data_IF_096026860922
#
_entry.id   IF_096026860922
#
_cell.length_a   1.000
_cell.length_b   1.000
_cell.length_c   1.000
_cell.angle_alpha   90.00
_cell.angle_beta   90.00
_cell.angle_gamma   90.00
#
_symmetry.space_group_name_H-M   'P 1'
#
loop_
_entity.id
_entity.type
_entity.pdbx_description
1 polymer ?
#
# COMPACT_ATOMS: atom_id res chain seq x y z
N UNK A 1 -12.93 74.85 -19.04
CA UNK A 1 -14.17 73.67 -18.50
C UNK A 1 -13.37 72.44 -18.81
N UNK A 2 -13.20 71.79 -20.28
CA UNK A 2 -12.19 71.39 -20.89
C UNK A 2 -11.84 70.43 -19.84
N UNK A 3 -10.61 70.74 -18.84
CA UNK A 3 -10.09 69.95 -17.88
C UNK A 3 -10.32 69.25 -16.63
N UNK A 4 -11.50 70.06 -16.39
CA UNK A 4 -12.59 69.34 -15.16
C UNK A 4 -12.95 67.83 -15.75
N UNK A 5 -14.00 67.85 -16.84
CA UNK A 5 -14.46 67.22 -17.67
C UNK A 5 -13.84 65.92 -17.92
N UNK A 6 -12.16 65.69 -18.27
CA UNK A 6 -11.30 65.06 -18.10
C UNK A 6 -11.20 64.17 -17.32
N UNK A 7 -11.23 65.07 -16.01
CA UNK A 7 -10.87 64.78 -14.93
C UNK A 7 -12.08 63.67 -14.14
N UNK A 8 -13.24 64.44 -14.27
CA UNK A 8 -14.60 62.98 -14.16
C UNK A 8 -14.31 62.14 -14.88
N UNK A 9 -14.07 62.09 -16.03
CA UNK A 9 -14.04 60.82 -16.95
C UNK A 9 -13.22 60.06 -16.22
N UNK A 10 -12.10 59.98 -15.98
CA UNK A 10 -10.91 59.25 -15.70
C UNK A 10 -11.14 59.03 -14.16
N UNK A 11 -11.46 59.79 -13.22
CA UNK A 11 -12.23 59.03 -12.15
C UNK A 11 -13.42 57.86 -11.94
N UNK A 12 -14.71 58.55 -12.83
CA UNK A 12 -15.34 57.00 -13.18
C UNK A 12 -14.53 55.94 -14.12
N UNK A 13 -13.69 56.35 -14.35
CA UNK A 13 -13.25 55.26 -15.31
C UNK A 13 -12.54 54.21 -14.89
N UNK A 14 -11.88 54.89 -13.63
CA UNK A 14 -10.98 54.20 -12.16
C UNK A 14 -12.17 53.22 -11.29
N UNK A 15 -13.23 53.81 -11.13
CA UNK A 15 -13.96 53.35 -10.17
C UNK A 15 -14.76 52.17 -11.05
N UNK A 16 -15.10 52.27 -12.32
CA UNK A 16 -15.87 51.45 -13.14
C UNK A 16 -14.81 50.70 -13.30
N UNK A 17 -13.54 50.49 -13.21
CA UNK A 17 -12.71 49.62 -13.43
C UNK A 17 -12.22 48.83 -11.93
N UNK A 18 -12.75 49.84 -10.68
CA UNK A 18 -12.69 49.01 -9.56
C UNK A 18 -13.46 47.93 -8.98
N UNK A 19 -15.06 48.50 -9.75
CA UNK A 19 -16.38 47.45 -9.52
C UNK A 19 -16.17 46.49 -10.42
N UNK A 20 -15.39 46.72 -11.47
CA UNK A 20 -15.46 45.19 -12.40
C UNK A 20 -14.13 44.41 -11.86
N UNK A 21 -13.25 44.77 -10.90
CA UNK A 21 -12.51 43.70 -10.61
C UNK A 21 -13.02 43.22 -9.23
N UNK A 22 -13.69 44.22 -8.49
CA UNK A 22 -14.65 43.18 -7.24
C UNK A 22 -15.37 42.02 -7.88
N UNK A 23 -16.59 42.66 -8.27
CA UNK A 23 -17.71 42.03 -9.80
C UNK A 23 -16.79 40.93 -9.90
N UNK A 24 -15.77 40.61 -10.43
CA UNK A 24 -15.50 39.45 -11.57
C UNK A 24 -14.35 38.81 -10.21
N UNK A 25 -13.86 39.24 -9.39
CA UNK A 25 -13.30 38.62 -8.16
C UNK A 25 -14.44 37.86 -6.88
N UNK A 26 -15.90 38.36 -7.24
CA UNK A 26 -16.93 37.67 -6.14
C UNK A 26 -17.90 36.77 -7.55
N UNK A 27 -17.95 36.89 -8.47
CA UNK A 27 -18.46 35.79 -9.39
C UNK A 27 -17.11 35.09 -9.56
N UNK A 28 -15.94 34.86 -9.39
CA UNK A 28 -15.31 33.40 -9.55
C UNK A 28 -15.31 32.71 -8.10
N UNK A 29 -15.62 33.65 -6.78
CA UNK A 29 -15.94 32.77 -5.53
C UNK A 29 -17.42 31.89 -5.56
N UNK A 30 -18.06 32.40 -6.62
CA UNK A 30 -19.52 31.86 -6.49
C UNK A 30 -19.41 30.18 -7.79
N UNK A 31 -18.23 30.39 -8.35
CA UNK A 31 -17.98 29.09 -8.76
C UNK A 31 -17.44 27.92 -8.43
N UNK A 32 -16.96 28.53 -7.07
CA UNK A 32 -16.11 27.39 -6.14
C UNK A 32 -17.23 26.25 -5.44
N UNK A 33 -17.21 25.24 -6.89
CA UNK A 33 -17.23 24.28 -6.41
C UNK A 33 -16.95 23.88 -4.63
N UNK A 34 -17.60 22.84 -3.48
CA UNK A 34 -17.16 22.99 -2.51
C UNK A 34 -15.66 22.12 -2.19
N UNK A 35 -14.73 23.82 -2.19
CA UNK A 35 -13.39 23.51 -1.88
C UNK A 35 -13.03 21.86 -1.40
N UNK A 36 -12.22 21.37 -2.72
CA UNK A 36 -11.57 19.88 -2.21
C UNK A 36 -10.52 20.42 -1.12
N UNK A 37 -10.85 19.93 0.10
CA UNK A 37 -9.81 20.04 0.95
C UNK A 37 -8.24 19.93 0.46
N UNK A 38 -7.58 20.46 1.03
CA UNK A 38 -6.72 20.39 0.59
C UNK A 38 -5.95 18.60 1.13
N UNK A 39 -5.31 17.25 0.67
CA UNK A 39 -4.86 16.49 1.15
C UNK A 39 -4.23 16.32 2.20
N UNK A 40 -3.73 17.79 2.77
CA UNK A 40 -3.49 18.17 3.97
C UNK A 40 -4.07 18.26 5.25
N UNK A 41 -5.10 19.37 4.36
CA UNK A 41 -6.18 19.38 5.69
C UNK A 41 -6.79 18.12 6.25
N UNK A 42 -7.28 17.32 4.91
CA UNK A 42 -8.39 15.66 5.09
C UNK A 42 -6.68 15.34 6.34
N UNK A 43 -6.00 14.98 6.08
CA UNK A 43 -5.27 14.36 6.88
C UNK A 43 -4.59 15.05 8.20
N UNK A 44 -4.83 16.53 8.30
CA UNK A 44 -4.73 16.63 9.87
C UNK A 44 -6.16 17.16 10.49
N UNK A 45 -7.39 16.77 9.60
CA UNK A 45 -8.72 16.67 9.83
C UNK A 45 -8.47 15.11 10.87
N UNK A 46 -8.56 14.09 9.91
CA UNK A 46 -8.00 12.86 10.04
C UNK A 46 -7.50 12.57 11.61
N UNK A 47 -5.90 12.91 11.78
CA UNK A 47 -5.02 12.82 12.77
C UNK A 47 -5.74 13.62 14.37
N UNK A 48 -6.82 14.50 14.18
CA UNK A 48 -7.33 15.05 15.44
C UNK A 48 -8.60 14.49 15.82
N UNK A 49 -9.40 13.46 14.65
CA UNK A 49 -10.30 12.75 14.77
C UNK A 49 -10.06 11.39 15.54
N UNK A 50 -8.97 11.14 15.09
CA UNK A 50 -7.82 9.57 15.29
C UNK A 50 -7.60 9.94 17.25
N UNK A 51 -7.04 11.38 17.96
CA UNK A 51 -6.77 11.35 18.73
C UNK A 51 -8.03 11.34 19.71
N UNK A 52 -9.27 11.84 19.24
CA UNK A 52 -10.27 12.20 19.63
C UNK A 52 -11.25 10.90 20.17
N UNK A 53 -11.09 9.85 19.31
CA UNK A 53 -10.97 8.21 19.08
C UNK A 53 -10.81 7.49 20.09
N UNK A 54 -9.48 7.46 20.14
CA UNK A 54 -8.38 7.55 21.60
C UNK A 54 -8.95 7.57 22.71
N UNK A 55 -9.70 8.45 22.85
CA UNK A 55 -10.42 8.40 24.70
C UNK A 55 -11.49 7.96 24.51
N UNK A 56 -12.01 7.24 23.76
CA UNK A 56 -13.49 6.13 23.61
C UNK A 56 -13.08 5.22 23.06
N UNK A 57 -12.67 3.97 24.56
CA UNK A 57 -12.01 2.60 23.77
C UNK A 57 -13.62 1.78 23.46
N UNK A 58 -14.68 2.05 23.65
CA UNK A 58 -16.08 1.63 23.03
C UNK A 58 -15.99 1.87 21.50
N UNK A 59 -15.90 2.83 21.16
CA UNK A 59 -16.00 3.36 19.89
C UNK A 59 -15.16 2.76 18.83
N UNK A 60 -16.22 1.94 18.01
CA UNK A 60 -15.48 1.42 16.46
C UNK A 60 -14.12 1.70 15.98
N UNK A 61 -14.51 3.76 15.84
CA UNK A 61 -13.27 4.03 15.05
C UNK A 61 -11.67 4.09 16.33
N UNK A 62 -11.90 3.47 17.72
CA UNK A 62 -11.10 3.38 18.46
C UNK A 62 -9.55 2.17 17.75
N UNK A 63 -10.23 0.93 17.13
CA UNK A 63 -8.74 -0.03 16.80
C UNK A 63 -8.21 0.87 15.52
N UNK A 64 -9.19 1.26 14.81
CA UNK A 64 -8.70 2.54 13.35
C UNK A 64 -7.94 3.37 13.81
N UNK A 65 -8.15 4.19 14.79
CA UNK A 65 -7.40 4.76 15.21
C UNK A 65 -6.19 5.32 15.77
N UNK A 66 -5.87 3.68 17.24
CA UNK A 66 -4.95 3.13 17.64
C UNK A 66 -3.87 2.30 16.60
N UNK A 67 -4.60 1.91 15.64
CA UNK A 67 -3.70 1.35 14.67
C UNK A 67 -2.76 2.09 14.12
N UNK A 68 -3.68 3.51 12.98
CA UNK A 68 -2.84 4.26 12.60
C UNK A 68 -1.97 5.38 12.71
N UNK A 69 -2.28 5.71 14.23
CA UNK A 69 -1.44 6.62 15.35
C UNK A 69 0.34 5.58 15.89
N UNK A 70 -0.54 4.19 15.74
CA UNK A 70 0.80 3.40 16.09
C UNK A 70 1.85 3.61 15.27
N UNK A 71 1.40 3.31 13.46
CA UNK A 71 1.92 2.78 12.27
C UNK A 71 2.81 4.22 12.20
N UNK A 72 2.58 5.49 12.48
CA UNK A 72 3.34 6.79 12.59
C UNK A 72 4.02 7.24 13.73
N UNK A 73 3.99 5.93 15.15
CA UNK A 73 4.84 6.54 16.10
C UNK A 73 4.08 7.83 16.81
N UNK A 74 3.05 7.90 16.74
CA UNK A 74 2.53 9.16 17.48
C UNK A 74 2.79 8.86 18.93
N UNK A 75 3.69 10.45 19.30
CA UNK A 75 3.63 10.70 21.06
C UNK A 75 2.88 10.57 21.33
N UNK A 76 1.89 11.44 21.32
CA UNK A 76 0.48 11.39 22.11
C UNK A 76 -0.28 10.44 22.14
N UNK A 77 0.06 9.77 21.02
CA UNK A 77 -0.64 8.54 20.80
C UNK A 77 -0.29 6.97 22.31
N UNK A 78 1.17 7.29 21.93
CA UNK A 78 2.19 6.47 22.77
C UNK A 78 1.77 7.04 24.47
N UNK A 79 1.92 8.22 24.65
CA UNK A 79 1.82 8.63 26.15
C UNK A 79 0.26 8.38 26.73
N UNK A 80 -0.66 8.23 26.01
CA UNK A 80 -2.19 7.51 25.93
C UNK A 80 -2.17 6.58 26.54
N UNK A 81 -0.95 5.38 25.61
CA UNK A 81 -1.10 4.23 25.89
C UNK A 81 -0.68 4.02 27.08
N UNK A 82 0.35 4.39 27.37
CA UNK A 82 0.74 4.32 28.94
C UNK A 82 0.10 4.79 29.87
N UNK A 83 -0.51 5.85 29.95
CA UNK A 83 -1.40 6.46 31.25
C UNK A 83 -2.73 6.08 31.57
N UNK A 84 -3.55 5.64 30.06
CA UNK A 84 -4.35 5.06 29.89
C UNK A 84 -5.11 3.91 29.62
N UNK A 85 -4.00 3.46 28.17
CA UNK A 85 -4.51 1.93 27.57
C UNK A 85 -4.20 0.81 28.25
N UNK A 86 -3.19 0.74 29.11
CA UNK A 86 -2.46 -0.24 29.71
C UNK A 86 -3.42 -0.72 31.05
N UNK A 87 -4.07 0.38 31.39
CA UNK A 87 -5.73 0.18 32.24
C UNK A 87 -6.75 -0.53 32.02
N UNK A 88 -6.78 -0.91 30.70
CA UNK A 88 -7.61 -1.41 30.14
C UNK A 88 -7.81 -2.93 30.29
N UNK A 89 -9.64 -3.09 30.01
CA UNK A 89 -9.84 -4.56 30.37
C UNK A 89 -10.14 -5.05 29.00
N UNK A 90 -10.20 -6.60 28.97
CA UNK A 90 -11.03 -7.47 27.74
C UNK A 90 -10.11 -7.02 26.20
N UNK A 91 -10.85 -6.68 25.09
CA UNK A 91 -10.57 -6.48 24.18
C UNK A 91 -9.80 -5.53 23.84
N UNK A 92 -9.98 -4.17 24.42
CA UNK A 92 -9.30 -3.08 23.80
C UNK A 92 -8.07 -3.06 24.48
N UNK A 93 -7.39 -3.36 25.62
CA UNK A 93 -6.37 -3.53 25.99
C UNK A 93 -5.49 -4.79 25.31
N UNK A 94 -6.30 -5.88 25.00
CA UNK A 94 -5.31 -6.52 23.79
C UNK A 94 -5.04 -6.17 22.56
N UNK A 95 -5.51 -4.95 22.48
CA UNK A 95 -5.12 -4.08 21.19
C UNK A 95 -4.35 -3.27 21.20
N UNK A 96 -4.55 -2.64 22.63
CA UNK A 96 -3.49 -1.91 23.28
C UNK A 96 -1.70 -2.67 23.06
N UNK A 97 -1.93 -3.57 23.90
CA UNK A 97 -0.84 -4.42 24.12
C UNK A 97 -0.31 -4.82 22.55
N UNK A 98 -0.74 -5.44 21.39
CA UNK A 98 -0.62 -5.17 20.03
C UNK A 98 0.38 -3.89 19.25
N UNK A 99 -0.06 -2.92 19.59
CA UNK A 99 0.49 -1.48 19.25
C UNK A 99 1.79 -1.26 20.07
N UNK A 100 2.25 -2.00 21.39
CA UNK A 100 3.30 -1.04 21.78
C UNK A 100 4.61 -1.38 20.95
N UNK A 101 4.26 -2.76 20.39
CA UNK A 101 5.53 -2.65 19.41
C UNK A 101 5.81 -1.98 18.22
N UNK A 102 5.16 -0.54 18.27
CA UNK A 102 5.94 0.50 17.08
C UNK A 102 6.65 1.39 18.05
N UNK A 103 6.21 1.46 19.18
CA UNK A 103 6.90 2.78 19.98
C UNK A 103 8.03 2.31 20.68
N UNK A 104 8.25 0.38 20.74
CA UNK A 104 9.39 0.04 21.65
C UNK A 104 10.84 0.08 20.69
N UNK A 105 11.28 0.35 21.33
CA UNK A 105 13.12 -0.25 20.96
C UNK A 105 13.12 -1.50 22.07
N UNK A 106 14.77 -2.48 21.62
CA UNK A 106 14.18 -3.55 21.74
C UNK A 106 14.75 -3.90 23.77
N UNK A 107 15.61 -2.42 23.94
CA UNK A 107 15.67 -2.57 25.54
C UNK A 107 14.21 -2.22 26.12
N UNK A 108 13.48 -1.64 26.28
CA UNK A 108 11.88 -1.10 26.41
C UNK A 108 11.01 -2.35 26.15
N UNK A 109 11.27 -3.04 24.92
CA UNK A 109 10.30 -4.52 25.04
C UNK A 109 10.87 -5.48 25.37
N UNK A 110 12.26 -5.62 25.90
CA UNK A 110 12.94 -6.93 27.15
C UNK A 110 12.30 -6.10 28.22
N UNK A 111 12.44 -5.13 28.91
CA UNK A 111 11.98 -4.79 30.25
C UNK A 111 10.65 -5.08 30.42
N UNK A 112 9.59 -4.61 29.64
CA UNK A 112 8.09 -4.55 29.76
C UNK A 112 7.59 -6.17 29.37
N UNK A 113 7.90 -6.73 28.30
CA UNK A 113 7.65 -7.89 27.61
C UNK A 113 7.06 -8.73 28.94
N UNK A 114 8.28 -9.31 29.20
CA UNK A 114 8.44 -10.61 30.21
C UNK A 114 7.58 -9.90 31.46
N UNK A 115 7.34 -8.43 31.50
CA UNK A 115 6.61 -8.33 32.93
C UNK A 115 5.63 -8.69 32.65
N UNK A 116 4.56 -8.21 31.66
CA UNK A 116 3.82 -8.43 31.21
C UNK A 116 2.96 -9.73 30.73
N UNK A 117 3.87 -10.36 29.69
CA UNK A 117 4.02 -12.14 29.53
C UNK A 117 3.97 -13.00 30.84
N UNK A 118 4.47 -12.39 31.98
CA UNK A 118 4.10 -12.95 33.23
C UNK A 118 3.40 -12.84 34.09
N UNK A 119 2.45 -11.73 34.11
CA UNK A 119 1.15 -10.83 34.68
C UNK A 119 0.17 -12.31 34.26
N UNK A 120 -1.35 -11.68 35.53
CA UNK A 120 -2.38 -12.43 35.02
C UNK A 120 -3.03 -11.55 34.15
N UNK A 121 -2.46 -11.73 32.68
CA UNK A 121 -3.40 -11.11 31.68
C UNK A 121 -3.92 -12.24 31.07
N UNK A 122 -5.20 -11.71 30.62
CA UNK A 122 -5.89 -12.97 29.43
C UNK A 122 -5.04 -13.60 28.30
N UNK A 123 -5.72 -14.55 27.71
CA UNK A 123 -5.18 -15.42 26.66
C UNK A 123 -4.99 -13.95 25.68
N UNK A 124 -6.16 -13.42 25.21
CA UNK A 124 -6.32 -12.31 24.47
C UNK A 124 -5.42 -11.22 24.20
N UNK A 125 -5.16 -10.66 25.17
CA UNK A 125 -3.55 -9.91 25.93
C UNK A 125 -2.25 -10.57 25.72
N UNK A 126 -2.27 -11.74 26.26
CA UNK A 126 -0.98 -12.58 25.76
C UNK A 126 -0.60 -12.68 24.18
N UNK A 127 -1.96 -12.57 23.22
CA UNK A 127 -1.66 -12.70 21.83
C UNK A 127 -1.34 -11.14 21.23
N UNK A 128 -1.89 -10.51 21.89
CA UNK A 128 -1.74 -9.10 21.60
C UNK A 128 -0.30 -8.88 21.86
N UNK A 129 0.03 -8.90 22.82
CA UNK A 129 2.07 -8.91 23.32
C UNK A 129 2.54 -9.36 22.39
N UNK A 130 2.21 -10.64 21.96
CA UNK A 130 2.83 -11.76 21.37
C UNK A 130 2.73 -10.88 19.40
N UNK A 131 2.17 -10.02 19.12
CA UNK A 131 1.76 -9.71 18.14
C UNK A 131 2.83 -8.56 17.86
N UNK A 132 2.93 -7.49 19.23
CA UNK A 132 3.44 -6.35 19.10
C UNK A 132 5.36 -6.88 19.14
N UNK A 133 5.21 -8.16 20.10
CA UNK A 133 6.66 -8.42 19.94
C UNK A 133 7.41 -8.55 18.17
N UNK A 134 6.46 -9.27 17.76
CA UNK A 134 6.74 -9.56 16.12
C UNK A 134 7.15 -8.13 15.08
N UNK A 135 6.78 -6.74 15.84
CA UNK A 135 6.62 -5.49 15.04
C UNK A 135 8.35 -5.37 15.65
N UNK A 136 8.73 -5.86 16.72
CA UNK A 136 10.34 -5.46 16.45
C UNK A 136 11.29 -5.98 16.40
N UNK A 137 12.05 -5.67 15.74
CA UNK A 137 13.11 -6.25 14.74
C UNK A 137 14.47 -6.42 15.50
N UNK A 138 14.51 -7.63 16.27
CA UNK A 138 15.86 -7.85 17.13
C UNK A 138 16.17 -9.43 16.77
N UNK A 139 17.69 -9.69 17.59
CA UNK A 139 17.81 -11.00 18.01
C UNK A 139 17.28 -11.81 19.08
N UNK A 140 16.86 -10.93 20.64
CA UNK A 140 16.63 -11.13 21.10
C UNK A 140 14.66 -11.03 21.24
N UNK A 141 13.83 -10.80 20.10
CA UNK A 141 12.60 -11.02 19.90
C UNK A 141 12.56 -12.40 19.01
N UNK A 142 13.38 -12.63 18.70
CA UNK A 142 13.52 -14.07 18.02
C UNK A 142 13.60 -14.97 18.69
N UNK A 143 14.31 -14.85 19.47
CA UNK A 143 14.99 -16.11 20.54
C UNK A 143 13.48 -16.19 21.67
N UNK A 144 12.51 -15.10 21.86
CA UNK A 144 11.82 -14.80 22.87
C UNK A 144 10.26 -15.56 21.69
N UNK A 145 10.39 -15.54 20.86
CA UNK A 145 9.18 -16.24 19.70
C UNK A 145 9.67 -17.58 19.68
N UNK A 146 10.69 -18.05 19.64
CA UNK A 146 10.58 -19.62 19.53
C UNK A 146 10.48 -19.93 21.01
N UNK A 147 10.36 -19.40 22.19
CA UNK A 147 9.97 -19.77 23.62
C UNK A 147 8.44 -20.27 23.61
N UNK A 148 7.85 -19.14 22.85
CA UNK A 148 6.66 -19.01 23.00
C UNK A 148 5.52 -19.38 22.52
N UNK A 149 6.32 -20.16 20.69
CA UNK A 149 5.51 -20.61 19.47
C UNK A 149 4.83 -21.94 20.23
N UNK A 150 5.56 -22.65 20.95
CA UNK A 150 4.71 -24.19 21.14
C UNK A 150 3.47 -23.80 22.07
N UNK A 151 3.09 -23.27 22.08
CA UNK A 151 2.17 -22.46 23.48
C UNK A 151 1.09 -21.97 22.29
N UNK A 152 1.70 -21.16 20.94
CA UNK A 152 0.82 -20.89 20.45
C UNK A 152 0.29 -21.62 19.00
N UNK A 153 0.96 -22.98 18.87
CA UNK A 153 1.31 -23.82 17.77
C UNK A 153 0.08 -24.85 18.30
N UNK A 154 -0.04 -24.83 19.18
CA UNK A 154 -1.24 -25.82 20.74
C UNK A 154 -2.65 -25.21 20.20
N UNK A 155 -2.59 -23.75 19.73
CA UNK A 155 -4.01 -22.97 20.03
C UNK A 155 -4.28 -22.97 18.46
N UNK A 156 -3.82 -23.17 17.60
CA UNK A 156 -4.03 -23.09 16.19
C UNK A 156 -4.17 -21.94 15.45
N UNK A 157 -3.37 -20.63 16.69
CA UNK A 157 -3.62 -19.05 16.57
C UNK A 157 -3.01 -18.52 14.70
N UNK A 158 -3.81 -18.33 13.78
CA UNK A 158 -3.03 -18.40 12.23
C UNK A 158 -2.89 -17.27 12.18
N UNK A 159 -3.71 -16.11 12.79
CA UNK A 159 -3.46 -14.61 12.80
C UNK A 159 -2.28 -14.36 13.75
N UNK A 160 -2.29 -15.34 14.58
CA UNK A 160 -0.58 -14.69 15.80
C UNK A 160 0.56 -15.93 15.10
N UNK A 161 0.25 -16.50 14.04
CA UNK A 161 1.39 -17.39 13.92
C UNK A 161 1.80 -16.43 12.56
N UNK A 162 0.89 -15.53 11.41
CA UNK A 162 1.10 -14.69 10.76
C UNK A 162 2.08 -13.55 11.94
N UNK A 163 1.83 -12.90 12.36
CA UNK A 163 2.74 -11.81 12.97
C UNK A 163 3.92 -12.18 13.79
N UNK A 164 4.38 -13.60 14.52
CA UNK A 164 5.43 -14.36 14.33
C UNK A 164 6.28 -14.26 13.86
N UNK A 165 5.86 -14.77 12.16
CA UNK A 165 6.38 -15.02 10.99
C UNK A 165 7.11 -13.90 10.91
N UNK A 166 6.47 -12.48 10.72
CA UNK A 166 7.16 -11.29 10.29
C UNK A 166 8.26 -11.06 11.14
N UNK A 167 8.24 -11.17 12.36
CA UNK A 167 9.93 -11.43 13.15
C UNK A 167 10.83 -12.26 12.98
N UNK A 168 10.30 -13.20 11.57
CA UNK A 168 11.91 -14.57 11.56
C UNK A 168 12.53 -13.64 10.89
N UNK A 169 13.18 -12.05 10.16
CA UNK A 169 13.98 -11.57 9.65
C UNK A 169 15.45 -11.62 10.60
N UNK A 170 15.20 -11.52 11.80
CA UNK A 170 16.48 -11.10 12.19
C UNK A 170 17.06 -13.31 13.01
N UNK A 171 16.74 -13.65 12.60
CA UNK A 171 17.52 -15.19 12.65
C UNK A 171 17.76 -16.18 13.37
N UNK A 172 16.52 -16.00 14.66
CA UNK A 172 16.77 -17.01 15.83
C UNK A 172 15.15 -17.94 15.99
N UNK A 173 14.97 -18.29 14.47
CA UNK A 173 13.83 -19.84 14.77
C UNK A 173 14.29 -21.00 14.30
N UNK A 174 14.75 -22.06 14.96
CA UNK A 174 15.38 -23.00 14.47
C UNK A 174 14.59 -23.64 12.98
N UNK A 175 15.93 -24.18 11.94
CA UNK A 175 15.35 -24.42 10.71
C UNK A 175 14.19 -25.70 10.96
N UNK A 176 14.22 -26.00 11.68
CA UNK A 176 12.67 -26.98 11.98
C UNK A 176 11.62 -26.64 11.88
N UNK A 177 11.47 -25.13 13.11
CA UNK A 177 10.19 -24.17 13.53
C UNK A 177 9.91 -23.74 12.55
N UNK A 178 11.09 -23.21 11.87
CA UNK A 178 10.57 -22.14 10.12
C UNK A 178 10.22 -23.31 9.28
N UNK A 179 10.52 -24.15 8.99
CA UNK A 179 10.04 -25.00 7.75
C UNK A 179 8.59 -25.23 8.32
N UNK A 180 8.82 -25.23 9.64
CA UNK A 180 7.11 -25.95 9.82
C UNK A 180 5.91 -24.64 10.04
N UNK A 181 6.36 -23.60 10.55
CA UNK A 181 5.87 -22.25 10.14
C UNK A 181 5.55 -22.11 8.98
N UNK A 182 6.44 -22.13 8.44
CA UNK A 182 6.38 -21.77 6.65
C UNK A 182 5.08 -22.99 5.78
N UNK A 183 5.21 -24.04 6.26
CA UNK A 183 4.36 -25.28 5.63
C UNK A 183 2.72 -24.40 6.33
N UNK A 184 2.67 -24.44 7.75
CA UNK A 184 1.58 -23.65 8.15
C UNK A 184 0.79 -22.37 7.07
N UNK A 185 1.88 -21.62 7.20
CA UNK A 185 1.02 -19.96 6.70
C UNK A 185 0.84 -20.57 4.80
N UNK A 186 1.74 -21.27 4.21
CA UNK A 186 1.08 -21.71 2.88
C UNK A 186 0.10 -22.41 2.47
N UNK A 187 -0.76 -22.99 3.68
CA UNK A 187 -1.41 -24.01 3.56
C UNK A 187 -2.74 -23.14 4.41
N UNK A 188 -3.11 -21.94 5.10
CA UNK A 188 -4.10 -20.77 5.05
C UNK A 188 -5.51 -20.85 4.18
N UNK A 189 -6.46 -20.77 4.88
CA UNK A 189 -7.74 -20.75 4.07
C UNK A 189 -7.53 -19.67 3.00
N UNK A 190 -7.83 -19.27 1.93
CA UNK A 190 -8.00 -18.08 1.63
C UNK A 190 -9.46 -16.82 2.18
N UNK A 191 -8.10 -15.88 2.44
CA UNK A 191 -8.35 -14.87 3.38
C UNK A 191 -7.29 -13.97 3.48
N UNK A 192 -7.69 -13.06 4.40
CA UNK A 192 -6.82 -11.42 4.64
C UNK A 192 -5.19 -12.12 5.19
N UNK A 193 -5.42 -13.19 6.54
CA UNK A 193 -4.12 -13.83 6.77
C UNK A 193 -3.81 -14.73 5.80
N UNK A 194 -4.21 -15.47 4.90
CA UNK A 194 -3.31 -15.60 3.85
C UNK A 194 -2.43 -14.84 2.92
N UNK A 195 -3.60 -13.56 2.60
CA UNK A 195 -2.98 -12.53 2.01
C UNK A 195 -1.36 -12.09 3.00
N UNK A 196 -1.57 -11.85 4.20
CA UNK A 196 -0.65 -11.15 4.63
C UNK A 196 0.57 -12.41 4.99
N UNK A 197 0.18 -13.35 5.04
CA UNK A 197 1.39 -14.62 5.49
C UNK A 197 2.27 -14.41 3.78
N UNK A 198 1.57 -14.73 2.99
CA UNK A 198 1.92 -14.50 1.60
C UNK A 198 2.99 -13.41 1.56
N UNK A 199 2.09 -12.39 1.94
CA UNK A 199 3.25 -10.53 1.92
C UNK A 199 4.44 -11.15 2.75
N UNK A 200 4.21 -11.23 4.00
CA UNK A 200 5.63 -11.90 4.70
C UNK A 200 6.26 -12.79 4.52
N UNK A 201 5.90 -13.59 3.70
CA UNK A 201 6.87 -15.18 2.87
C UNK A 201 7.58 -14.30 1.51
N UNK A 202 6.78 -13.72 0.73
CA UNK A 202 7.52 -13.06 -0.23
C UNK A 202 8.31 -12.20 0.29
N UNK A 203 8.19 -11.38 1.14
CA UNK A 203 9.54 -10.48 1.68
C UNK A 203 11.09 -11.15 1.61
N UNK A 204 10.63 -12.36 2.95
CA UNK A 204 11.49 -13.57 3.49
C UNK A 204 12.07 -14.23 2.34
N UNK A 205 11.39 -14.88 1.73
CA UNK A 205 12.14 -16.03 0.88
C UNK A 205 11.45 -16.04 -0.63
N UNK A 206 12.04 -14.38 -1.08
CA UNK A 206 11.08 -14.51 -2.81
C UNK A 206 11.09 -15.54 -3.39
N UNK A 207 11.82 -15.85 -3.61
CA UNK A 207 12.15 -17.08 -5.00
C UNK A 207 11.29 -18.44 -5.03
N UNK A 208 10.70 -18.75 -3.63
CA UNK A 208 10.01 -20.23 -2.78
C UNK A 208 9.18 -20.56 -3.68
N UNK A 209 9.25 -22.03 -4.20
CA UNK A 209 8.40 -22.43 -5.23
C UNK A 209 7.28 -22.45 -4.61
N UNK A 210 6.97 -22.96 -3.46
CA UNK A 210 5.32 -23.03 -2.90
C UNK A 210 5.10 -21.57 -2.53
N UNK A 211 5.69 -20.33 -2.22
CA UNK A 211 5.01 -19.48 -1.91
C UNK A 211 5.20 -18.58 -3.54
N UNK A 212 5.48 -19.25 -4.28
CA UNK A 212 5.26 -18.49 -5.70
C UNK A 212 3.69 -19.07 -6.07
N UNK A 213 3.80 -20.44 -6.16
CA UNK A 213 2.49 -21.41 -6.35
C UNK A 213 1.15 -20.85 -5.82
N UNK A 214 1.28 -20.09 -3.81
CA UNK A 214 0.41 -20.17 -3.41
C UNK A 214 0.00 -18.56 -3.59
N UNK A 215 0.97 -17.85 -4.49
CA UNK A 215 0.58 -16.54 -4.51
C UNK A 215 -0.41 -16.56 -5.85
N UNK A 216 0.09 -17.26 -6.83
CA UNK A 216 -0.50 -17.81 -8.13
C UNK A 216 -2.02 -18.34 -8.08
N UNK A 217 -2.18 -18.98 -7.13
CA UNK A 217 -3.61 -19.56 -7.13
C UNK A 217 -4.03 -18.92 -5.97
N UNK A 218 -3.61 -17.40 -5.09
CA UNK A 218 -4.67 -16.97 -4.59
C UNK A 218 -4.99 -15.80 -5.47
N UNK A 219 -4.34 -15.18 -6.57
CA UNK A 219 -4.74 -13.71 -7.23
C UNK A 219 -6.14 -13.87 -8.05
N UNK A 220 -6.83 -14.76 -7.51
CA UNK A 220 -8.19 -15.93 -7.83
C UNK A 220 -9.29 -15.34 -7.36
N UNK A 221 -8.57 -15.81 -5.63
CA UNK A 221 -9.44 -16.31 -4.90
C UNK A 221 -9.60 -14.55 -3.95
N UNK A 222 -8.37 -14.35 -3.81
CA UNK A 222 -8.86 -12.99 -2.54
C UNK A 222 -8.92 -11.57 -3.03
N UNK A 223 -9.63 -10.93 -2.73
CA UNK A 223 -10.35 -10.03 -3.06
C UNK A 223 -9.49 -8.38 -2.01
N UNK A 224 -8.59 -8.46 -1.95
CA UNK A 224 -8.07 -7.57 -1.25
C UNK A 224 -6.96 -7.23 -2.40
N UNK A 225 -7.24 -5.74 -2.62
CA UNK A 225 -6.77 -5.18 -3.37
C UNK A 225 -4.99 -4.78 -3.10
N UNK A 226 -4.94 -4.29 -2.13
CA UNK A 226 -3.30 -4.49 -1.76
C UNK A 226 -2.66 -5.80 -2.03
N UNK A 227 -3.22 -6.63 -1.52
CA UNK A 227 -2.26 -7.68 -1.40
C UNK A 227 -2.07 -8.07 -2.93
N UNK A 228 -3.25 -7.88 -4.23
CA UNK A 228 -3.46 -8.36 -5.11
C UNK A 228 -2.64 -7.57 -6.35
N UNK A 229 -2.16 -6.54 -5.71
CA UNK A 229 -1.26 -5.71 -6.37
C UNK A 229 0.13 -5.91 -5.96
N UNK A 230 0.77 -5.84 -5.16
CA UNK A 230 2.16 -6.87 -4.28
C UNK A 230 2.36 -8.16 -4.61
N UNK A 231 1.09 -9.33 -5.14
CA UNK A 231 1.20 -10.35 -5.13
C UNK A 231 1.45 -10.08 -6.58
N UNK A 232 0.90 -9.63 -7.82
CA UNK A 232 1.21 -9.26 -9.34
C UNK A 232 2.72 -9.07 -9.15
N UNK A 233 3.01 -7.85 -8.57
CA UNK A 233 4.46 -7.45 -8.88
C UNK A 233 5.22 -8.22 -8.08
N UNK A 234 5.00 -9.12 -7.45
CA UNK A 234 6.26 -9.97 -6.71
C UNK A 234 6.49 -11.10 -7.98
N UNK A 235 5.41 -11.52 -8.33
CA UNK A 235 5.27 -12.87 -9.71
C UNK A 235 5.68 -12.20 -10.75
N UNK A 236 6.08 -10.62 -11.20
CA UNK A 236 6.27 -10.35 -12.41
C UNK A 236 8.10 -10.40 -12.05
N UNK A 237 8.41 -10.06 -11.03
CA UNK A 237 9.61 -10.20 -10.47
C UNK A 237 10.64 -11.47 -10.45
N UNK A 238 9.85 -12.48 -9.51
CA UNK A 238 10.35 -13.95 -9.39
C UNK A 238 9.75 -14.77 -10.30
N UNK A 239 8.24 -14.78 -11.26
CA UNK A 239 7.88 -15.97 -11.60
C UNK A 239 7.81 -15.08 -13.46
N UNK A 240 8.38 -14.38 -14.16
CA UNK A 240 7.82 -13.47 -15.04
C UNK A 240 7.10 -14.13 -16.61
N UNK A 241 7.48 -15.35 -17.02
CA UNK A 241 7.05 -16.34 -17.94
C UNK A 241 5.66 -16.77 -17.33
N UNK A 242 5.45 -16.97 -15.92
CA UNK A 242 4.02 -17.51 -15.80
C UNK A 242 3.15 -16.20 -15.70
N UNK A 243 3.62 -14.72 -15.43
CA UNK A 243 2.94 -13.59 -15.73
C UNK A 243 2.23 -13.41 -16.67
N UNK A 244 2.94 -13.63 -17.63
CA UNK A 244 2.99 -13.33 -19.01
C UNK A 244 1.90 -13.74 -19.57
N UNK A 245 1.80 -15.58 -19.52
CA UNK A 245 0.62 -16.33 -19.74
C UNK A 245 -0.67 -16.21 -19.30
N UNK A 246 -0.92 -15.06 -18.04
CA UNK A 246 -2.12 -14.84 -17.43
C UNK A 246 -2.90 -13.67 -17.96
N UNK A 247 -2.48 -12.88 -18.74
CA UNK A 247 -3.31 -12.08 -19.92
C UNK A 247 -4.68 -11.83 -19.81
N UNK A 248 -5.13 -13.67 -20.64
CA UNK A 248 -6.49 -13.53 -20.84
C UNK A 248 -7.40 -13.52 -19.74
N UNK A 249 -6.54 -14.48 -18.90
CA UNK A 249 -7.44 -14.77 -17.60
C UNK A 249 -7.82 -13.74 -16.76
N UNK A 250 -6.80 -12.86 -16.29
CA UNK A 250 -6.57 -11.46 -16.24
C UNK A 250 -7.55 -10.35 -16.51
N UNK A 251 -8.08 -10.52 -18.00
CA UNK A 251 -8.95 -9.85 -18.84
C UNK A 251 -10.30 -10.37 -18.19
N UNK A 252 -10.54 -11.94 -18.28
CA UNK A 252 -11.93 -12.02 -17.96
C UNK A 252 -12.26 -12.62 -16.67
N UNK A 253 -11.36 -11.85 -15.72
CA UNK A 253 -11.65 -11.56 -14.27
C UNK A 253 -12.66 -10.36 -14.37
N UNK A 254 -12.27 -9.22 -14.72
CA UNK A 254 -13.13 -7.96 -14.97
C UNK A 254 -12.74 -7.31 -13.99
N UNK A 255 -11.60 -7.75 -13.21
CA UNK A 255 -11.21 -7.13 -11.67
C UNK A 255 -9.82 -6.10 -11.79
N UNK A 256 -10.74 -4.89 -11.91
CA UNK A 256 -9.79 -3.51 -12.25
C UNK A 256 -8.22 -3.38 -11.33
N UNK A 257 -8.84 -3.68 -10.71
CA UNK A 257 -7.26 -3.99 -9.71
C UNK A 257 -5.89 -4.99 -9.85
N UNK A 258 -6.75 -5.99 -10.10
CA UNK A 258 -5.65 -7.12 -10.56
C UNK A 258 -5.01 -6.38 -11.96
N UNK A 259 -6.10 -5.95 -13.41
CA UNK A 259 -6.02 -5.44 -14.33
C UNK A 259 -4.94 -4.28 -14.26
N UNK A 260 -4.77 -3.84 -13.60
CA UNK A 260 -3.88 -2.23 -13.53
C UNK A 260 -2.77 -2.90 -12.89
N UNK A 261 -2.62 -3.69 -11.90
CA UNK A 261 -1.48 -4.25 -10.97
C UNK A 261 -0.75 -5.03 -12.55
N UNK A 262 -1.57 -5.81 -13.16
CA UNK A 262 -0.76 -6.46 -14.44
C UNK A 262 0.18 -5.98 -15.56
N UNK A 263 -0.95 -5.12 -16.07
CA UNK A 263 -0.50 -3.94 -17.05
C UNK A 263 0.83 -3.38 -16.54
N UNK A 264 0.71 -2.58 -14.62
CA UNK A 264 2.07 -2.23 -14.26
C UNK A 264 3.35 -2.83 -14.47
N UNK A 265 2.81 -3.78 -14.75
CA UNK A 265 3.97 -5.21 -14.77
C UNK A 265 4.62 -5.73 -15.98
N UNK A 266 3.97 -5.61 -16.84
CA UNK A 266 4.07 -5.41 -18.56
C UNK A 266 5.44 -5.02 -19.01
N UNK A 267 6.14 -3.87 -17.85
CA UNK A 267 7.69 -3.32 -18.56
C UNK A 267 8.30 -3.85 -17.83
N UNK A 268 8.41 -4.77 -17.17
CA UNK A 268 9.15 -5.78 -16.22
C UNK A 268 9.20 -7.24 -16.96
N UNK A 269 7.96 -7.76 -17.51
CA UNK A 269 8.16 -8.77 -17.99
C UNK A 269 8.17 -8.85 -19.22
N UNK A 270 7.64 -7.95 -20.19
CA UNK A 270 8.12 -7.66 -21.46
C UNK A 270 7.61 -8.81 -22.48
N UNK A 271 6.66 -8.84 -22.28
CA UNK A 271 5.84 -10.34 -23.32
C UNK A 271 6.72 -9.96 -24.94
N UNK A 272 5.98 -11.02 -25.82
CA UNK A 272 6.70 -10.68 -27.33
C UNK A 272 5.53 -9.91 -28.14
N UNK A 273 4.29 -9.75 -27.51
CA UNK A 273 3.14 -9.23 -27.57
C UNK A 273 2.74 -8.08 -26.81
N UNK A 274 3.93 -7.52 -26.07
CA UNK A 274 3.51 -6.35 -25.17
C UNK A 274 2.66 -5.17 -25.62
N UNK A 275 2.96 -4.09 -26.81
CA UNK A 275 1.80 -3.79 -27.49
C UNK A 275 0.36 -4.69 -27.79
N UNK A 276 0.22 -5.27 -28.42
CA UNK A 276 -1.17 -5.90 -28.25
C UNK A 276 -1.40 -6.46 -26.98
N UNK A 277 -1.05 -6.78 -26.17
CA UNK A 277 -1.16 -7.25 -24.81
C UNK A 277 -1.73 -5.26 -24.11
N UNK A 278 -1.19 -4.66 -23.85
CA UNK A 278 -1.30 -3.65 -23.85
C UNK A 278 -2.72 -3.01 -24.63
N UNK A 279 -2.91 -2.88 -25.90
CA UNK A 279 -4.81 -2.63 -26.62
C UNK A 279 -5.08 -3.68 -26.16
N UNK A 280 -5.19 -4.85 -25.86
CA UNK A 280 -6.20 -5.54 -25.52
C UNK A 280 -6.52 -5.24 -24.39
N UNK A 281 -5.49 -4.79 -23.24
CA UNK A 281 -6.11 -4.30 -21.55
C UNK A 281 -7.05 -3.15 -21.69
N UNK A 282 -6.49 -2.12 -22.73
CA UNK A 282 -7.34 -0.73 -22.53
C UNK A 282 -8.25 -0.70 -23.26
N UNK A 283 -8.81 -1.76 -24.05
CA UNK A 283 -9.83 -1.94 -24.48
C UNK A 283 -10.87 -2.47 -23.41
N UNK A 284 -10.58 -3.66 -22.83
CA UNK A 284 -11.20 -4.33 -21.58
C UNK A 284 -11.65 -3.28 -20.43
N UNK A 285 -10.28 -2.49 -20.27
CA UNK A 285 -10.48 -1.19 -19.02
C UNK A 285 -9.95 -0.24 -19.37
N UNK A 286 -10.94 0.59 -19.66
CA UNK A 286 -10.33 1.86 -20.41
C UNK A 286 -9.96 2.91 -19.45
N UNK A 287 -10.61 2.40 -18.34
CA UNK A 287 -10.13 3.18 -17.42
C UNK A 287 -8.44 3.34 -16.71
N UNK A 288 -7.92 2.38 -16.95
CA UNK A 288 -6.42 2.00 -16.86
C UNK A 288 -5.37 2.96 -17.88
N UNK A 289 -6.07 3.87 -18.69
CA UNK A 289 -5.38 4.93 -19.82
C UNK A 289 -3.92 5.51 -18.84
N UNK A 290 -4.27 5.73 -17.16
CA UNK A 290 -3.32 6.14 -17.00
C UNK A 290 -1.75 5.02 -16.57
N UNK A 291 -1.97 3.98 -16.26
CA UNK A 291 -1.50 2.69 -16.15
C UNK A 291 -0.98 2.45 -17.38
N UNK A 292 -1.28 2.49 -18.55
CA UNK A 292 -1.11 1.84 -19.86
C UNK A 292 0.47 2.86 -20.07
N UNK A 293 -0.27 4.40 -19.90
CA UNK A 293 0.80 5.34 -19.99
C UNK A 293 1.87 5.17 -19.25
N UNK A 294 1.63 5.38 -18.03
CA UNK A 294 3.17 5.27 -17.24
C UNK A 294 3.79 4.02 -17.98
N UNK A 295 3.37 2.54 -18.39
CA UNK A 295 4.13 1.56 -18.57
C UNK A 295 4.89 1.66 -19.95
N UNK A 296 4.23 2.57 -20.58
CA UNK A 296 4.82 3.29 -21.72
C UNK A 296 5.56 4.06 -21.64
N UNK A 297 5.92 5.14 -21.03
CA UNK A 297 6.95 5.56 -20.30
C UNK A 297 8.37 5.20 -20.26
N UNK A 298 8.00 4.04 -19.82
CA UNK A 298 9.15 2.95 -19.10
C UNK A 298 9.49 1.44 -20.44
N UNK A 299 8.77 2.19 -21.59
CA UNK A 299 9.78 1.17 -22.63
C UNK A 299 10.41 2.03 -24.06
N UNK A 300 10.83 1.21 -24.60
CA UNK A 300 11.74 1.97 -25.81
C UNK A 300 10.69 2.84 -26.25
N UNK A 301 11.51 4.75 -26.93
CA UNK A 301 10.54 5.83 -26.61
C UNK A 301 9.85 6.03 -27.98
N UNK A 302 10.40 4.91 -29.03
CA UNK A 302 10.25 4.67 -30.65
C UNK A 302 9.00 3.76 -30.66
N UNK A 303 9.10 2.66 -30.37
CA UNK A 303 7.65 2.01 -30.27
C UNK A 303 6.23 2.51 -29.42
N UNK A 304 7.10 2.97 -28.47
CA UNK A 304 5.93 2.81 -27.18
C UNK A 304 4.91 4.58 -27.73
N UNK A 305 5.95 5.66 -28.78
CA UNK A 305 5.30 6.38 -29.22
C UNK A 305 4.42 6.01 -30.43
N UNK A 306 5.18 5.26 -31.13
CA UNK A 306 4.47 4.63 -32.77
C UNK A 306 2.66 4.18 -32.14
N UNK A 307 2.61 3.45 -30.77
CA UNK A 307 1.45 2.79 -30.03
C UNK A 307 1.14 3.82 -29.37
N UNK A 308 1.26 4.89 -28.95
CA UNK A 308 0.88 6.01 -28.35
C UNK A 308 0.04 6.94 -29.45
N UNK A 309 0.57 7.44 -30.60
CA UNK A 309 0.04 7.73 -31.76
C UNK A 309 -1.40 7.17 -32.25
N UNK A 310 -0.99 5.60 -32.62
CA UNK A 310 -2.20 4.66 -33.07
C UNK A 310 -2.96 5.03 -32.14
N UNK A 311 -3.08 4.87 -30.69
CA UNK A 311 -4.11 5.21 -29.50
C UNK A 311 -4.49 6.79 -29.42
N UNK A 312 -4.19 7.37 -29.66
CA UNK A 312 -4.25 9.21 -29.16
C UNK A 312 -5.42 9.01 -28.01
N UNK A 313 -6.64 9.37 -29.10
CA UNK A 313 -8.32 9.26 -28.62
C UNK A 313 -7.90 8.74 -27.15
N UNK A 314 -7.59 7.09 -27.05
CA UNK A 314 -7.69 6.77 -25.63
C UNK A 314 -7.39 7.38 -24.36
N UNK A 315 -6.22 7.78 -24.99
CA UNK A 315 -5.64 8.76 -23.80
C UNK A 315 -6.21 9.89 -23.54
N UNK A 316 -7.39 10.76 -24.27
CA UNK A 316 -7.73 11.76 -24.05
C UNK A 316 -8.39 11.99 -22.66
N UNK A 317 -8.29 13.40 -22.23
CA UNK A 317 -8.76 13.66 -20.66
C UNK A 317 -7.64 13.18 -19.49
N UNK A 318 -6.30 12.88 -20.18
CA UNK A 318 -5.23 12.07 -18.84
C UNK A 318 -5.02 13.59 -18.62
N UNK A 319 -4.31 14.39 -17.13
CA UNK A 319 -3.72 15.14 -16.50
C UNK A 319 -2.65 14.93 -17.11
N UNK A 320 -1.76 16.42 -18.09
CA UNK A 320 0.19 15.70 -18.34
C UNK A 320 0.25 15.27 -19.92
N UNK A 321 -0.91 14.82 -20.30
CA UNK A 321 -1.24 14.15 -21.66
C UNK A 321 -0.20 14.95 -22.87
N UNK A 322 0.06 16.49 -22.93
CA UNK A 322 0.83 16.56 -23.42
C UNK A 322 2.20 16.74 -23.45
N UNK A 323 2.47 16.47 -21.92
CA UNK A 323 3.94 16.39 -21.11
C UNK A 323 4.56 14.85 -21.60
N UNK A 324 3.58 14.01 -21.38
CA UNK A 324 3.85 12.54 -21.58
C UNK A 324 3.77 12.27 -23.05
N UNK A 325 3.39 13.15 -24.51
CA UNK A 325 3.42 12.72 -25.68
C UNK A 325 5.04 13.30 -25.70
N UNK A 326 5.28 15.21 -25.06
CA UNK A 326 6.42 15.79 -24.87
C UNK A 326 7.96 14.13 -24.77
N UNK A 327 7.53 13.68 -23.80
CA UNK A 327 8.93 12.53 -22.85
C UNK A 327 8.75 11.38 -24.46
N UNK A 328 7.64 10.85 -24.40
CA UNK A 328 7.68 9.96 -25.68
C UNK A 328 8.46 10.47 -26.85
N UNK A 329 8.31 11.74 -27.33
CA UNK A 329 8.95 12.11 -28.50
C UNK A 329 10.48 12.44 -28.84
N UNK A 330 10.75 13.08 -27.52
CA UNK A 330 11.94 13.44 -27.19
C UNK A 330 13.15 12.57 -27.37
N UNK A 331 13.40 11.76 -28.11
CA UNK A 331 14.50 10.56 -28.14
C UNK A 331 15.41 10.70 -27.40
N UNK A 332 16.05 10.62 -25.96
CA UNK A 332 17.38 9.55 -26.12
C UNK A 332 16.78 8.79 -24.81
N UNK A 333 17.51 7.95 -24.83
CA UNK A 333 17.68 6.18 -23.89
C UNK A 333 17.82 6.46 -22.63
N UNK A 334 16.71 5.74 -22.31
CA UNK A 334 16.67 5.17 -20.24
C UNK A 334 16.31 3.90 -20.40
N UNK A 335 16.68 2.99 -20.42
CA UNK A 335 17.36 1.74 -20.25
C UNK A 335 15.96 0.60 -20.16
N UNK A 336 16.57 -0.54 -20.66
CA UNK A 336 15.97 -2.12 -21.14
C UNK A 336 14.76 -2.51 -20.46
N UNK A 337 13.58 -3.05 -21.29
CA UNK A 337 13.14 -4.15 -21.27
C UNK A 337 13.90 -4.93 -21.32
N UNK A 338 14.39 -6.49 -20.33
CA UNK A 338 15.22 -7.09 -19.87
C UNK A 338 14.82 -8.30 -20.78
N UNK A 339 14.94 -8.52 -22.69
CA UNK A 339 14.51 -9.23 -22.56
C UNK A 339 14.85 -10.74 -22.46
N UNK A 340 14.24 -11.61 -21.96
CA UNK A 340 14.28 -12.38 -20.83
C UNK A 340 15.24 -13.94 -21.96
N UNK A 341 15.42 -13.56 -23.25
CA UNK A 341 16.05 -14.23 -23.64
C UNK A 341 17.59 -14.45 -23.82
N UNK A 342 18.48 -15.03 -22.73
CA UNK A 342 19.22 -15.85 -22.86
C UNK A 342 20.10 -16.23 -21.47
N UNK A 343 20.05 -15.81 -20.49
CA UNK A 343 20.93 -16.44 -19.27
C UNK A 343 20.37 -16.82 -18.33
N UNK A 344 19.17 -18.05 -18.62
CA UNK A 344 18.71 -18.64 -17.39
C UNK A 344 18.73 -20.24 -17.58
N UNK A 345 19.52 -21.21 -18.93
CA UNK A 345 19.38 -21.97 -18.78
C UNK A 345 20.72 -22.76 -18.87
N UNK A 346 21.20 -21.63 -17.69
CA UNK A 346 22.52 -22.10 -17.46
C UNK A 346 22.72 -21.94 -15.88
N UNK A 347 21.33 -22.36 -14.78
CA UNK A 347 21.69 -23.00 -13.40
C UNK A 347 20.90 -23.69 -12.88
#
# INVERSE_FOLDING_TARGET
MIKKIGLIVSISAILLGLVGLVALNTMNKKDESPAQKSQDDVNRELYFSDLEALKNPENHEFYGSLFRLSQKRDQKAFAWIIDKGLKLEGQPFAHVLEHLGYFYDEKQARDEFDKLWASKISNDARIGLAKSLGKIVSSWTGARIEKIYPEVEKQNNEALLVHLNSALHTSAMSGEKKALALQRLLYLSAGKEQALALTYLGRIIPNHPDVLASMERSIYRVKDGDYLDRAILHLAKYHPKWIVTQGEKIRYLKNEVVARSYVRTLFISCPENLFGELQEMLIAFPSLKTEVMTTLLSLPRKEAFEFFTKNEAAFNGLKDLHVAKSLLQKGEVSSSCIHLNKEQEAN
#
